data_IF_080402755361
#
_entry.id   IF_080402755361
#
_cell.length_a   1.000
_cell.length_b   1.000
_cell.length_c   1.000
_cell.angle_alpha   90.00
_cell.angle_beta   90.00
_cell.angle_gamma   90.00
#
_symmetry.space_group_name_H-M   'P 1'
#
loop_
_entity.id
_entity.type
_entity.pdbx_description
1 polymer ?
#
# COMPACT_ATOMS: atom_id res chain seq x y z
N UNK A 1 9.15 -3.56 -12.99
CA UNK A 1 9.02 -3.14 -11.58
C UNK A 1 10.52 -3.19 -10.77
N UNK A 2 10.41 -1.90 -9.91
CA UNK A 2 11.89 -2.22 -9.22
C UNK A 2 11.80 -2.58 -7.84
N UNK A 3 12.65 -3.79 -7.56
CA UNK A 3 11.94 -4.99 -6.40
C UNK A 3 12.66 -3.74 -5.42
N UNK A 4 11.81 -3.22 -4.45
CA UNK A 4 12.14 -2.45 -3.20
C UNK A 4 12.19 -3.48 -2.23
N UNK A 5 13.11 -3.69 -1.03
CA UNK A 5 13.77 -3.82 -0.27
C UNK A 5 12.70 -3.46 0.78
N UNK A 6 11.47 -4.62 1.55
CA UNK A 6 10.49 -4.05 2.58
C UNK A 6 11.44 -3.54 4.04
N UNK A 7 12.93 -3.99 4.23
CA UNK A 7 13.35 -3.56 5.10
C UNK A 7 14.20 -2.26 5.36
N UNK A 8 14.57 -1.83 3.85
CA UNK A 8 15.02 -0.26 3.65
C UNK A 8 13.74 0.42 3.69
N UNK A 9 12.71 -0.25 3.33
CA UNK A 9 11.32 1.14 3.09
C UNK A 9 11.09 0.80 4.41
N UNK A 10 11.00 0.16 5.19
CA UNK A 10 10.86 0.42 6.80
C UNK A 10 11.37 1.60 7.54
N UNK A 11 12.42 1.42 7.18
CA UNK A 11 13.79 1.66 7.95
C UNK A 11 14.19 3.58 7.36
N UNK A 12 13.68 3.37 5.69
CA UNK A 12 12.79 5.10 5.42
C UNK A 12 12.45 6.00 6.24
N UNK A 13 11.02 4.79 6.12
CA UNK A 13 9.80 5.89 7.21
C UNK A 13 10.05 6.16 8.27
N UNK A 14 10.55 5.29 9.13
CA UNK A 14 11.03 5.66 10.43
C UNK A 14 11.95 7.19 10.93
N UNK A 15 12.80 7.17 9.84
CA UNK A 15 14.06 7.91 9.29
C UNK A 15 13.36 9.27 8.97
N UNK A 16 12.08 9.34 8.25
CA UNK A 16 11.72 10.34 7.49
C UNK A 16 10.07 10.89 8.41
N UNK A 17 10.29 9.96 9.57
CA UNK A 17 9.06 10.57 10.36
C UNK A 17 7.71 10.09 9.26
N UNK A 18 7.99 9.22 9.08
CA UNK A 18 6.83 9.02 7.93
C UNK A 18 6.41 9.75 6.77
N UNK A 19 7.34 10.97 6.14
CA UNK A 19 7.30 11.45 4.97
C UNK A 19 7.14 10.21 3.72
N UNK A 20 8.44 9.32 4.11
CA UNK A 20 8.58 8.20 3.05
C UNK A 20 7.33 7.52 2.83
N UNK A 21 6.48 7.01 4.04
CA UNK A 21 5.27 5.97 3.86
C UNK A 21 4.55 6.61 3.13
N UNK A 22 4.20 7.91 2.77
CA UNK A 22 3.67 8.82 1.53
C UNK A 22 3.83 8.01 0.27
N UNK A 23 5.16 8.05 -0.03
CA UNK A 23 5.93 7.80 -1.25
C UNK A 23 6.01 6.42 -1.84
N UNK A 24 5.63 5.55 -1.13
CA UNK A 24 5.47 4.19 -0.73
C UNK A 24 4.11 3.93 -1.41
N UNK A 25 3.34 4.25 -0.48
CA UNK A 25 1.85 4.24 -0.86
C UNK A 25 1.57 4.42 -2.48
N UNK A 26 1.98 5.51 -3.28
CA UNK A 26 2.21 5.81 -4.43
C UNK A 26 2.74 4.57 -5.32
N UNK A 27 3.71 4.30 -4.63
CA UNK A 27 4.30 3.37 -5.43
C UNK A 27 3.75 2.13 -5.58
N UNK A 28 3.51 1.57 -4.40
CA UNK A 28 2.29 0.06 -4.27
C UNK A 28 1.40 0.10 -4.93
N UNK A 29 0.24 1.20 -4.95
CA UNK A 29 -0.69 1.57 -5.80
C UNK A 29 -0.41 1.49 -7.13
N UNK A 30 0.56 1.75 -7.77
CA UNK A 30 0.94 2.26 -9.03
C UNK A 30 1.54 0.76 -9.68
N UNK A 31 2.49 0.29 -9.04
CA UNK A 31 2.54 -1.05 -9.50
C UNK A 31 1.43 -2.42 -9.08
N UNK A 32 1.02 -1.89 -8.62
CA UNK A 32 -0.88 -3.31 -8.59
C UNK A 32 -1.56 -2.70 -9.10
N UNK A 33 -1.92 -1.76 -9.91
CA UNK A 33 -2.70 -1.17 -10.90
C UNK A 33 -2.20 -1.82 -12.16
N UNK A 34 -0.50 -1.24 -11.96
CA UNK A 34 0.08 -1.89 -13.28
C UNK A 34 -0.18 -3.56 -13.65
N UNK A 35 -0.33 -4.20 -12.69
CA UNK A 35 -0.72 -5.58 -12.80
C UNK A 35 -2.05 -6.02 -12.57
N UNK A 36 -2.68 -5.41 -12.08
CA UNK A 36 -4.45 -5.71 -12.11
C UNK A 36 -4.57 -5.07 -13.74
N UNK A 37 -3.97 -4.32 -14.05
CA UNK A 37 -4.45 -3.75 -15.70
C UNK A 37 -5.84 -2.58 -15.07
N UNK A 38 -5.86 -2.05 -13.79
CA UNK A 38 -6.67 -1.19 -13.42
C UNK A 38 -6.03 0.20 -13.49
N UNK A 39 -7.09 1.27 -13.92
CA UNK A 39 -6.31 2.70 -14.30
C UNK A 39 -6.75 3.54 -13.17
N UNK A 40 -6.50 2.89 -11.53
CA UNK A 40 -6.54 4.10 -10.42
C UNK A 40 -5.39 4.50 -10.28
N UNK A 41 -5.25 5.77 -10.03
CA UNK A 41 -3.72 6.70 -10.13
C UNK A 41 -3.29 6.33 -8.38
N UNK A 42 -2.54 6.09 -8.00
CA UNK A 42 -1.56 6.63 -7.16
C UNK A 42 -2.32 7.81 -5.92
N UNK A 43 -1.83 8.97 -7.51
CA UNK A 43 -2.28 10.13 -6.82
C UNK A 43 -3.56 10.35 -5.96
N UNK A 44 -4.65 9.76 -6.60
CA UNK A 44 -5.96 10.09 -6.04
C UNK A 44 -5.83 9.55 -4.82
N UNK A 45 -4.95 8.23 -4.49
CA UNK A 45 -5.57 7.44 -3.01
C UNK A 45 -4.86 8.89 -2.53
N UNK A 46 -4.17 8.86 -2.61
CA UNK A 46 -3.10 10.19 -1.60
C UNK A 46 -3.89 11.61 -1.23
N UNK A 47 -4.61 12.03 -2.41
CA UNK A 47 -5.35 13.69 -2.82
C UNK A 47 -6.81 12.68 -1.34
N UNK A 48 -7.05 12.03 -1.64
CA UNK A 48 -8.46 11.18 -0.74
C UNK A 48 -7.72 10.78 0.43
N UNK A 49 -6.81 10.46 1.04
CA UNK A 49 -6.14 10.17 2.16
C UNK A 49 -6.23 11.67 3.06
N UNK A 50 -6.01 12.80 1.98
CA UNK A 50 -5.19 14.40 2.44
C UNK A 50 -6.83 14.49 3.05
N UNK A 51 -7.63 14.44 2.08
CA UNK A 51 -8.82 14.69 2.02
C UNK A 51 -9.86 14.63 3.21
N UNK A 52 -9.67 13.53 3.62
CA UNK A 52 -10.17 12.56 4.22
C UNK A 52 -9.70 12.59 6.19
N UNK A 53 -8.37 12.99 6.01
CA UNK A 53 -7.47 13.31 7.14
C UNK A 53 -6.78 12.02 7.72
N UNK A 54 -6.80 11.37 6.53
CA UNK A 54 -6.12 9.39 6.74
C UNK A 54 -7.11 8.83 7.18
N UNK A 55 -8.49 9.11 7.12
CA UNK A 55 -9.64 8.05 7.25
C UNK A 55 -10.04 6.90 6.19
N UNK A 56 -9.44 7.50 4.61
CA UNK A 56 -9.76 6.69 3.53
C UNK A 56 -8.23 5.99 3.41
N UNK A 57 -7.43 5.71 4.28
CA UNK A 57 -6.65 5.28 4.49
C UNK A 57 -6.79 3.85 5.04
N UNK A 58 -7.62 3.57 5.47
CA UNK A 58 -8.29 2.74 6.32
C UNK A 58 -9.11 1.40 5.07
N UNK A 59 -10.06 1.97 4.03
CA UNK A 59 -10.90 2.15 2.98
C UNK A 59 -9.60 1.17 2.06
N UNK A 60 -8.71 2.17 1.58
CA UNK A 60 -7.52 1.89 0.89
C UNK A 60 -6.99 0.49 1.03
N UNK A 61 -6.27 0.61 2.22
CA UNK A 61 -5.69 -0.81 2.81
C UNK A 61 -6.59 -2.22 2.46
N UNK A 62 -8.05 -1.81 2.42
CA UNK A 62 -8.74 -3.01 2.52
C UNK A 62 -9.02 -3.34 0.89
N UNK A 63 -8.89 -2.17 -0.02
CA UNK A 63 -9.14 -2.53 -1.57
C UNK A 63 -8.02 -2.77 -2.09
N UNK A 64 -7.01 -2.72 -1.42
CA UNK A 64 -6.11 -3.08 -1.93
C UNK A 64 -5.45 -4.36 -2.11
N UNK A 65 -6.38 -5.36 -1.14
CA UNK A 65 -6.21 -6.78 -1.24
C UNK A 65 -6.97 -7.61 -2.83
N UNK A 66 -8.29 -6.86 -3.09
CA UNK A 66 -9.12 -7.09 -4.52
C UNK A 66 -7.88 -6.48 -5.36
N UNK A 67 -7.23 -5.25 -4.80
CA UNK A 67 -6.68 -5.29 -6.54
C UNK A 67 -5.40 -6.13 -6.45
N UNK A 68 -4.27 -6.47 -5.32
CA UNK A 68 -3.55 -8.11 -5.94
C UNK A 68 -3.87 -9.00 -5.85
N UNK A 69 -5.00 -9.37 -5.63
CA UNK A 69 -5.63 -10.42 -5.69
C UNK A 69 -5.64 -10.67 -7.24
N UNK A 70 -6.52 -9.30 -8.51
CA UNK A 70 -6.75 -9.44 -9.40
C UNK A 70 -5.26 -9.41 -10.50
N UNK A 71 -4.25 -8.92 -9.61
CA UNK A 71 -2.68 -9.34 -10.16
C UNK A 71 -2.75 -10.25 -10.49
N UNK A 72 -2.78 -11.39 -9.37
CA UNK A 72 -2.56 -12.80 -9.26
C UNK A 72 -1.75 -13.15 -8.05
N UNK A 73 -2.08 -12.11 -7.18
CA UNK A 73 -1.74 -12.50 -5.89
C UNK A 73 -2.66 -13.17 -4.61
N UNK A 74 -2.08 -12.88 -3.45
CA UNK A 74 -2.64 -13.57 -2.47
C UNK A 74 -4.10 -12.03 -1.89
N UNK A 75 -5.30 -12.46 -1.79
CA UNK A 75 -6.12 -11.23 -0.89
C UNK A 75 -6.20 -11.10 0.13
N UNK A 76 -5.20 -10.40 1.01
CA UNK A 76 -5.00 -10.31 2.23
C UNK A 76 -5.61 -8.70 3.01
N UNK A 77 -6.33 -8.52 2.06
CA UNK A 77 -6.85 -6.99 2.23
C UNK A 77 -8.38 -6.94 3.77
N UNK A 78 -8.42 -7.68 4.27
CA UNK A 78 -9.30 -8.17 5.81
C UNK A 78 -7.97 -8.13 6.70
N UNK A 79 -6.59 -8.94 6.35
CA UNK A 79 -5.23 -8.66 7.45
C UNK A 79 -5.13 -7.11 7.25
N UNK A 80 -4.76 -6.20 6.31
CA UNK A 80 -4.52 -5.38 5.57
C UNK A 80 -5.19 -4.12 6.82
N UNK A 81 -6.36 -3.73 7.14
CA UNK A 81 -7.48 -3.28 6.89
C UNK A 81 -7.27 -3.40 8.80
N UNK A 82 -7.41 -4.58 9.40
CA UNK A 82 -7.02 -4.86 10.60
C UNK A 82 -5.64 -4.74 11.25
N UNK A 83 -4.77 -4.90 10.57
CA UNK A 83 -2.81 -4.33 11.31
C UNK A 83 -3.27 -2.63 11.43
N UNK A 84 -3.27 -2.16 10.00
CA UNK A 84 -3.73 -0.85 10.07
C UNK A 84 -4.45 0.01 10.81
N UNK A 85 -5.54 -0.14 11.81
CA UNK A 85 -6.45 -0.35 12.45
C UNK A 85 -5.78 0.12 14.08
N UNK A 86 -4.83 -1.29 14.54
CA UNK A 86 -3.96 -1.41 15.31
C UNK A 86 -2.86 -0.81 15.59
N UNK A 87 -2.66 0.46 14.25
CA UNK A 87 -1.67 1.27 14.15
C UNK A 87 -0.41 0.73 13.33
N UNK A 88 -0.15 -0.45 13.01
CA UNK A 88 0.47 -1.31 12.01
C UNK A 88 0.40 -1.39 10.45
N UNK A 89 -0.20 -0.13 10.10
CA UNK A 89 0.00 0.14 8.71
C UNK A 89 0.73 0.42 7.91
N UNK A 90 2.20 0.55 8.61
CA UNK A 90 3.35 -0.31 7.66
C UNK A 90 3.38 -1.34 7.87
N UNK A 91 3.17 -2.01 8.54
CA UNK A 91 3.19 -3.63 8.14
C UNK A 91 2.37 -4.18 6.84
N UNK A 92 0.96 -3.67 7.04
CA UNK A 92 0.12 -3.40 5.67
C UNK A 92 1.05 -3.54 4.16
N UNK A 93 1.34 -2.70 4.33
CA UNK A 93 2.27 -2.03 2.98
C UNK A 93 3.15 -3.06 2.66
N UNK A 94 4.15 -3.48 4.26
CA UNK A 94 5.30 -4.61 3.65
C UNK A 94 4.51 -5.71 2.93
N UNK A 95 3.67 -6.12 3.67
CA UNK A 95 3.35 -6.93 3.34
C UNK A 95 2.00 -7.05 1.60
N UNK A 96 1.69 -5.96 1.29
CA UNK A 96 1.28 -5.49 0.14
C UNK A 96 2.78 -5.92 -0.85
N UNK A 97 3.49 -4.68 -0.43
CA UNK A 97 5.33 -4.77 -1.33
C UNK A 97 5.25 -6.38 -1.65
N UNK A 98 5.34 -7.06 -0.48
CA UNK A 98 6.02 -8.04 -0.48
C UNK A 98 5.25 -9.52 -1.66
N UNK A 99 4.04 -9.05 -1.59
CA UNK A 99 2.76 -10.11 -2.61
C UNK A 99 3.28 -9.45 -4.13
N UNK A 100 3.13 -8.10 -4.13
CA UNK A 100 3.85 -7.37 -5.10
C UNK A 100 5.32 -7.86 -6.06
N UNK A 101 6.34 -8.03 -5.03
CA UNK A 101 7.40 -8.58 -5.29
C UNK A 101 7.50 -10.14 -5.63
N UNK A 102 6.59 -11.13 -5.74
CA UNK A 102 6.01 -12.39 -5.82
C UNK A 102 5.64 -12.33 -7.39
N UNK A 103 5.00 -11.83 -7.50
CA UNK A 103 4.27 -11.59 -9.17
C UNK A 103 5.46 -11.14 -10.28
#
# INVERSE_FOLDING_TARGET
>A
MVKRNVGVSILLSILTCGIYTIFWIISVNNDAARLSGDKEDGGMAILLMLITCGIYGFVWMYKMGDKIERAGGKNDGTIYLVLSIFGLGLVSIALMQTELNRL
#
